data_IF_897662934819
#
_entry.id   IF_897662934819
#
_cell.length_a   1.000
_cell.length_b   1.000
_cell.length_c   1.000
_cell.angle_alpha   90.00
_cell.angle_beta   90.00
_cell.angle_gamma   90.00
#
_symmetry.space_group_name_H-M   'P 1'
#
loop_
_entity.id
_entity.type
_entity.pdbx_description
1 polymer ?
#
# COMPACT_ATOMS: atom_id res chain seq x y z
N UNK A 1 -11.91 10.09 18.01
CA UNK A 1 -10.58 10.21 18.12
C UNK A 1 -10.00 9.64 16.36
N UNK A 2 -9.71 10.01 15.50
CA UNK A 2 -9.33 9.38 14.05
C UNK A 2 -7.58 9.56 14.43
N UNK A 3 -7.01 8.05 14.75
CA UNK A 3 -5.83 7.60 14.91
C UNK A 3 -5.30 7.46 13.78
N UNK A 4 -4.76 8.19 12.61
CA UNK A 4 -4.10 7.63 11.53
C UNK A 4 -2.62 7.82 11.91
N UNK A 5 -2.81 5.90 11.92
CA UNK A 5 -1.32 5.87 12.25
C UNK A 5 -0.41 5.44 10.90
N UNK A 6 0.38 6.48 10.39
CA UNK A 6 1.07 6.61 9.34
C UNK A 6 2.46 5.94 9.89
N UNK A 7 2.48 4.67 10.16
CA UNK A 7 3.57 4.31 10.72
C UNK A 7 4.75 4.20 9.28
N UNK A 8 4.91 5.59 9.16
CA UNK A 8 5.86 5.23 7.37
C UNK A 8 7.36 5.39 8.27
N UNK A 9 8.49 4.23 8.66
CA UNK A 9 9.87 4.24 8.64
C UNK A 9 10.06 4.61 7.68
N UNK A 10 10.83 6.00 8.03
CA UNK A 10 11.65 6.60 7.03
C UNK A 10 12.99 6.30 7.10
N UNK A 11 13.72 5.91 6.01
CA UNK A 11 14.99 5.18 6.55
C UNK A 11 15.13 6.56 6.07
N UNK A 12 17.30 6.84 6.99
CA UNK A 12 17.53 7.82 7.07
C UNK A 12 18.07 8.07 5.93
N UNK A 13 17.95 8.26 4.73
CA UNK A 13 18.35 8.87 3.64
C UNK A 13 17.47 9.08 2.35
N UNK A 14 17.28 9.61 1.66
CA UNK A 14 16.40 9.77 1.00
C UNK A 14 15.73 8.74 -0.24
N UNK A 15 14.43 8.59 -0.51
CA UNK A 15 13.62 8.43 -1.89
C UNK A 15 13.93 6.22 -1.68
N UNK A 16 13.40 5.66 -0.82
CA UNK A 16 12.67 4.73 -1.78
C UNK A 16 11.36 3.99 -1.20
N UNK A 17 9.94 4.56 -1.32
CA UNK A 17 8.65 4.51 -0.93
C UNK A 17 7.93 3.67 -2.37
N UNK A 18 8.35 1.87 -2.25
CA UNK A 18 7.83 0.99 -2.95
C UNK A 18 6.53 1.07 -3.48
N UNK A 19 5.64 0.80 -2.02
CA UNK A 19 4.34 0.53 -2.28
C UNK A 19 3.53 1.52 -1.03
N UNK A 20 3.09 2.19 -1.58
CA UNK A 20 2.10 2.81 -0.36
C UNK A 20 0.64 2.19 -0.28
N UNK A 21 0.28 1.71 0.72
CA UNK A 21 -0.86 1.42 0.54
C UNK A 21 -1.76 2.01 1.79
N UNK A 22 -3.29 1.81 1.03
CA UNK A 22 -4.33 2.87 2.01
C UNK A 22 -5.43 1.87 2.02
N UNK A 23 -6.08 2.72 3.02
CA UNK A 23 -7.40 1.95 3.57
C UNK A 23 -8.53 2.53 3.43
N UNK A 24 -9.99 2.79 3.59
CA UNK A 24 -10.56 3.44 4.57
C UNK A 24 -11.16 2.62 5.56
N UNK A 25 -11.38 3.39 6.96
CA UNK A 25 -11.40 2.81 8.09
C UNK A 25 -13.05 1.24 8.19
N UNK A 26 -13.52 1.56 7.29
CA UNK A 26 -14.83 0.51 7.51
C UNK A 26 -14.21 -0.47 6.58
N UNK A 27 -13.39 -0.81 6.21
CA UNK A 27 -12.91 -2.22 4.47
C UNK A 27 -12.10 -2.41 5.34
N UNK A 28 -11.91 -3.85 5.75
CA UNK A 28 -11.20 -4.93 6.18
C UNK A 28 -9.48 -4.91 5.40
N UNK A 29 -10.05 -4.80 4.08
CA UNK A 29 -8.89 -4.76 3.16
C UNK A 29 -7.94 -3.45 2.43
N UNK A 30 -6.82 -3.17 2.40
CA UNK A 30 -6.11 -2.64 1.28
C UNK A 30 -7.21 -1.96 0.20
N UNK A 31 -7.35 -0.54 -0.19
CA UNK A 31 -8.70 -0.28 -1.34
C UNK A 31 -7.85 0.83 -2.28
N UNK A 32 -6.87 1.32 -1.99
CA UNK A 32 -5.84 1.87 -2.86
C UNK A 32 -4.34 1.54 -2.33
N UNK A 33 -3.43 1.45 -3.70
CA UNK A 33 -2.24 1.55 -3.75
C UNK A 33 -1.40 2.80 -4.83
N UNK A 34 -0.49 3.18 -3.65
CA UNK A 34 0.37 4.38 -4.74
C UNK A 34 1.49 3.39 -5.07
N UNK A 35 1.81 3.49 -6.66
CA UNK A 35 3.54 2.70 -6.65
C UNK A 35 4.25 3.83 -7.69
N UNK A 36 5.64 3.87 -7.57
CA UNK A 36 5.55 4.77 -8.37
C UNK A 36 6.11 4.30 -9.56
N UNK A 37 6.75 2.93 -9.25
CA UNK A 37 7.21 2.11 -10.69
C UNK A 37 6.10 1.32 -11.07
N UNK A 38 5.19 1.31 -11.92
CA UNK A 38 4.38 0.41 -12.41
C UNK A 38 4.64 -0.99 -12.92
N UNK A 39 5.73 -1.16 -13.05
CA UNK A 39 6.49 -2.69 -13.33
C UNK A 39 6.52 -3.37 -12.23
N UNK A 40 6.85 -2.87 -10.86
CA UNK A 40 6.93 -3.58 -10.03
C UNK A 40 6.09 -4.20 -9.33
N UNK A 41 5.99 -5.66 -9.10
CA UNK A 41 4.78 -6.76 -8.80
C UNK A 41 4.65 -6.35 -7.21
N UNK A 42 3.37 -6.10 -6.78
CA UNK A 42 2.69 -6.52 -5.41
C UNK A 42 3.55 -7.75 -4.94
N UNK A 43 4.15 -7.91 -3.89
CA UNK A 43 4.60 -9.12 -2.98
C UNK A 43 3.39 -10.19 -2.80
N UNK A 44 3.62 -11.61 -2.95
CA UNK A 44 2.38 -12.30 -2.89
C UNK A 44 2.21 -12.78 -1.39
N UNK A 45 3.11 -12.62 -0.63
CA UNK A 45 3.51 -12.27 0.98
C UNK A 45 1.67 -11.45 1.45
N UNK A 46 1.86 -10.27 1.00
CA UNK A 46 1.00 -9.18 1.32
C UNK A 46 -0.82 -9.23 0.32
N UNK A 47 -0.79 -10.44 -0.59
CA UNK A 47 -1.66 -10.55 -1.53
C UNK A 47 -3.02 -10.63 -0.92
N UNK A 48 -3.25 -11.29 0.40
CA UNK A 48 -4.40 -11.43 1.08
C UNK A 48 -4.70 -10.49 1.90
N UNK A 49 -4.17 -8.97 2.05
CA UNK A 49 -4.32 -8.15 3.03
C UNK A 49 -5.12 -7.08 1.69
N UNK A 50 -4.72 -7.03 0.31
CA UNK A 50 -5.06 -6.12 -0.40
C UNK A 50 -6.59 -6.40 -1.07
N UNK A 51 -7.17 -5.87 -1.53
CA UNK A 51 -8.56 -5.99 -2.29
C UNK A 51 -8.17 -6.61 -3.67
N UNK A 52 -8.61 -7.60 -3.90
CA UNK A 52 -8.67 -8.39 -5.59
C UNK A 52 -8.51 -7.18 -6.75
N UNK A 53 -9.45 -6.25 -6.44
CA UNK A 53 -9.67 -5.34 -7.84
C UNK A 53 -8.36 -4.59 -7.92
N UNK A 54 -7.63 -4.36 -6.95
CA UNK A 54 -6.25 -3.22 -7.37
C UNK A 54 -5.14 -4.39 -8.36
N UNK A 55 -5.37 -6.14 -8.06
CA UNK A 55 -4.85 -6.10 -8.89
C UNK A 55 -4.68 -6.25 -10.42
N UNK A 56 -5.99 -5.41 -10.89
CA UNK A 56 -6.26 -5.72 -12.20
C UNK A 56 -5.99 -4.03 -12.63
N UNK A 57 -5.47 -2.75 -11.69
CA UNK A 57 -5.50 -2.11 -12.30
C UNK A 57 -3.57 -2.26 -12.58
N UNK A 58 -3.45 -2.63 -14.09
CA UNK A 58 -2.43 -1.94 -15.05
C UNK A 58 -2.43 -1.41 -15.87
#
# INVERSE_FOLDING_TARGET
MRVEDSSIERSNGGDIVDFIFAKEACIDKYNKILVSDKNKTIPDCVKHLINSELYNLR
#
